data_IF_679673525048
#
_entry.id   IF_679673525048
#
_cell.length_a   1.000
_cell.length_b   1.000
_cell.length_c   1.000
_cell.angle_alpha   90.00
_cell.angle_beta   90.00
_cell.angle_gamma   90.00
#
_symmetry.space_group_name_H-M   'P 1'
#
loop_
_entity.id
_entity.type
_entity.pdbx_description
1 polymer ?
#
# COMPACT_ATOMS: atom_id res chain seq x y z
N UNK A 1 -22.08 -37.60 3.30
CA UNK A 1 -23.10 -37.10 2.68
C UNK A 1 -24.07 -37.30 3.80
N UNK A 2 -25.29 -36.49 3.65
CA UNK A 2 -26.51 -36.77 4.15
C UNK A 2 -27.60 -37.74 3.57
N UNK A 3 -27.90 -38.62 4.25
CA UNK A 3 -28.90 -40.01 3.78
C UNK A 3 -29.62 -39.19 3.52
N UNK A 4 -30.68 -38.69 2.29
CA UNK A 4 -32.10 -38.65 1.94
C UNK A 4 -32.93 -39.48 2.64
N UNK A 5 -34.09 -39.16 2.94
CA UNK A 5 -34.82 -40.47 3.94
C UNK A 5 -35.61 -41.10 2.16
N UNK A 6 -35.04 -42.43 2.43
CA UNK A 6 -35.61 -42.99 0.90
C UNK A 6 -36.63 -43.66 1.46
N UNK A 7 -37.65 -43.80 0.43
CA UNK A 7 -38.57 -44.10 0.41
C UNK A 7 -38.88 -45.75 0.07
N UNK A 8 -39.59 -46.54 1.60
CA UNK A 8 -39.30 -47.57 1.69
C UNK A 8 -40.24 -48.09 0.48
N UNK A 9 -41.25 -47.93 0.42
CA UNK A 9 -42.17 -47.90 -0.74
C UNK A 9 -42.67 -46.26 -1.39
N UNK A 10 -43.08 -46.46 -2.84
CA UNK A 10 -43.32 -45.07 -3.26
C UNK A 10 -44.27 -44.29 -3.04
N UNK A 11 -45.15 -44.71 -2.23
CA UNK A 11 -46.19 -44.05 -1.79
C UNK A 11 -46.22 -44.11 0.22
N UNK A 12 -45.47 -44.59 0.89
CA UNK A 12 -45.31 -44.07 2.35
C UNK A 12 -43.96 -43.69 2.35
N UNK A 13 -43.95 -42.76 3.06
CA UNK A 13 -42.83 -41.72 3.91
C UNK A 13 -42.57 -42.75 4.86
N UNK A 14 -41.01 -42.65 4.89
CA UNK A 14 -40.08 -42.88 5.83
C UNK A 14 -40.68 -42.40 7.11
N UNK A 15 -41.19 -43.09 8.00
CA UNK A 15 -41.73 -42.38 9.04
C UNK A 15 -40.59 -43.06 10.50
N UNK A 16 -39.56 -43.06 11.12
CA UNK A 16 -38.78 -43.83 12.05
C UNK A 16 -39.48 -43.55 13.05
N UNK A 17 -39.59 -44.70 13.73
CA UNK A 17 -40.19 -44.45 15.46
C UNK A 17 -39.22 -44.01 15.76
N UNK A 18 -40.14 -43.32 17.41
CA UNK A 18 -39.27 -42.27 18.52
C UNK A 18 -37.89 -43.14 18.79
N UNK A 19 -37.63 -44.12 19.15
CA UNK A 19 -36.25 -44.88 19.46
C UNK A 19 -35.49 -44.63 18.48
N UNK A 20 -35.67 -45.13 17.04
CA UNK A 20 -34.65 -44.34 15.78
C UNK A 20 -34.67 -42.78 15.88
N UNK A 21 -35.42 -42.03 15.95
CA UNK A 21 -34.83 -41.09 16.50
C UNK A 21 -34.31 -40.68 16.99
N UNK A 22 -34.40 -41.01 18.23
CA UNK A 22 -33.88 -40.68 19.72
C UNK A 22 -31.99 -41.36 19.45
N UNK A 23 -31.79 -42.34 18.53
CA UNK A 23 -30.92 -43.05 18.11
C UNK A 23 -29.95 -42.02 17.05
N UNK A 24 -30.77 -41.89 16.20
CA UNK A 24 -30.09 -40.68 15.26
C UNK A 24 -29.77 -39.38 15.93
N UNK A 25 -30.14 -38.52 16.71
CA UNK A 25 -30.19 -37.63 17.39
C UNK A 25 -28.74 -37.83 18.33
N UNK A 26 -28.81 -38.56 18.94
CA UNK A 26 -27.31 -39.26 19.75
C UNK A 26 -26.50 -39.57 19.26
N UNK A 27 -26.69 -39.97 17.41
CA UNK A 27 -25.42 -40.21 16.68
C UNK A 27 -25.04 -38.48 16.57
N UNK A 28 -25.55 -38.06 15.99
CA UNK A 28 -25.91 -36.41 15.66
C UNK A 28 -24.82 -35.46 16.88
N UNK A 29 -25.36 -35.38 17.90
CA UNK A 29 -25.23 -35.01 18.90
C UNK A 29 -23.70 -35.61 19.36
N UNK A 30 -23.54 -36.66 19.07
CA UNK A 30 -21.94 -37.40 19.82
C UNK A 30 -21.16 -37.18 18.47
N UNK A 31 -21.79 -37.53 16.99
CA UNK A 31 -20.93 -36.86 16.11
C UNK A 31 -20.34 -35.32 15.94
N UNK A 32 -20.80 -34.46 16.71
CA UNK A 32 -21.02 -32.64 16.73
C UNK A 32 -20.17 -32.80 17.62
N UNK A 33 -20.31 -33.83 19.22
CA UNK A 33 -19.77 -33.32 20.06
C UNK A 33 -18.22 -34.15 20.22
N UNK A 34 -18.37 -35.00 19.56
CA UNK A 34 -16.82 -36.07 19.58
C UNK A 34 -16.17 -35.72 18.40
N UNK A 35 -16.23 -34.90 17.48
CA UNK A 35 -15.88 -34.10 16.78
C UNK A 35 -15.83 -33.31 17.02
N UNK A 36 -14.62 -32.23 17.82
CA UNK A 36 -13.98 -31.23 18.20
C UNK A 36 -13.67 -30.54 16.95
N UNK A 37 -14.78 -29.07 16.72
CA UNK A 37 -14.86 -28.20 15.96
C UNK A 37 -13.51 -27.89 15.46
N UNK A 38 -13.10 -27.89 14.14
CA UNK A 38 -11.74 -27.78 14.01
C UNK A 38 -12.17 -26.68 13.69
N UNK A 39 -11.66 -25.49 14.98
CA UNK A 39 -11.96 -24.25 14.88
C UNK A 39 -10.75 -23.38 14.24
N UNK A 40 -9.73 -24.13 13.66
CA UNK A 40 -8.54 -23.86 13.03
C UNK A 40 -8.61 -23.58 11.53
N UNK A 41 -9.39 -24.56 10.94
CA UNK A 41 -9.99 -24.39 9.71
C UNK A 41 -10.44 -22.79 9.45
N UNK A 42 -11.60 -23.13 10.25
CA UNK A 42 -12.44 -22.25 10.09
C UNK A 42 -12.10 -20.42 9.97
N UNK A 43 -10.37 -20.75 11.24
CA UNK A 43 -10.54 -18.91 11.54
C UNK A 43 -9.14 -18.84 9.94
N UNK A 44 -8.61 -20.01 9.55
CA UNK A 44 -8.03 -19.80 8.40
C UNK A 44 -8.75 -19.55 7.04
N UNK A 45 -10.19 -19.93 7.24
CA UNK A 45 -10.85 -19.62 6.07
C UNK A 45 -11.19 -18.40 6.22
N UNK A 46 -11.35 -17.88 6.95
CA UNK A 46 -12.16 -16.76 7.45
C UNK A 46 -11.06 -15.53 6.91
N UNK A 47 -10.12 -15.67 7.73
CA UNK A 47 -8.60 -14.41 7.33
C UNK A 47 -8.64 -14.71 5.91
N UNK A 48 -8.35 -15.89 5.06
CA UNK A 48 -8.40 -15.96 3.53
C UNK A 48 -9.34 -15.34 2.79
N UNK A 49 -10.71 -15.16 3.63
CA UNK A 49 -12.24 -14.52 2.98
C UNK A 49 -12.26 -13.06 3.04
N UNK A 50 -11.07 -13.02 4.63
CA UNK A 50 -11.00 -11.19 5.00
C UNK A 50 -10.31 -10.61 3.77
N UNK A 51 -8.80 -11.39 3.50
CA UNK A 51 -8.20 -10.32 2.70
C UNK A 51 -8.38 -10.52 1.64
N UNK A 52 -9.03 -11.52 0.81
CA UNK A 52 -9.79 -11.60 -0.54
C UNK A 52 -11.02 -10.69 -0.99
N UNK A 53 -11.59 -10.40 0.15
CA UNK A 53 -13.10 -10.05 0.29
C UNK A 53 -13.29 -8.00 0.71
N UNK A 54 -14.26 -7.50 0.17
CA UNK A 54 -13.87 -6.39 -0.09
C UNK A 54 -14.20 -5.63 1.50
N UNK A 55 -14.37 -6.11 2.76
CA UNK A 55 -14.13 -5.81 4.18
C UNK A 55 -13.55 -5.90 4.92
N UNK A 56 -12.29 -5.09 4.38
CA UNK A 56 -10.82 -4.94 4.59
C UNK A 56 -11.15 -3.95 5.69
N UNK A 57 -10.56 -4.13 6.80
CA UNK A 57 -10.14 -3.16 7.95
C UNK A 57 -9.62 -1.75 7.49
N UNK A 58 -10.10 -0.75 7.94
CA UNK A 58 -9.55 0.45 7.42
C UNK A 58 -8.32 1.65 8.43
N UNK A 59 -9.24 1.23 9.78
CA UNK A 59 -8.51 1.24 10.94
C UNK A 59 -8.21 0.57 12.03
N UNK A 60 -7.31 0.66 12.95
CA UNK A 60 -7.08 0.05 13.93
C UNK A 60 -6.93 -1.69 13.47
N UNK A 61 -5.66 -1.78 12.08
CA UNK A 61 -5.80 -3.00 11.84
C UNK A 61 -4.95 -3.49 12.77
N UNK A 62 -4.07 -3.46 13.49
CA UNK A 62 -3.63 -3.88 14.39
C UNK A 62 -3.93 -4.76 15.77
N UNK A 63 -5.21 -3.66 16.14
CA UNK A 63 -6.50 -4.50 17.43
C UNK A 63 -7.07 -5.85 17.09
N UNK A 64 -7.36 -5.37 15.41
CA UNK A 64 -8.74 -5.88 14.63
C UNK A 64 -8.32 -7.43 14.80
N UNK A 65 -6.65 -7.18 13.99
CA UNK A 65 -6.01 -8.57 13.35
C UNK A 65 -5.50 -9.87 15.17
N UNK A 66 -5.36 -8.89 15.99
CA UNK A 66 -4.87 -9.48 17.18
C UNK A 66 -6.14 -10.20 18.24
N UNK A 67 -7.44 -9.20 18.14
CA UNK A 67 -8.44 -9.67 18.81
C UNK A 67 -9.03 -10.83 18.10
N UNK A 68 -8.87 -10.73 16.66
CA UNK A 68 -9.47 -11.71 15.82
C UNK A 68 -9.21 -13.21 15.68
N UNK A 69 -7.91 -12.95 15.29
CA UNK A 69 -7.18 -13.98 15.12
C UNK A 69 -5.98 -14.70 15.79
N UNK A 70 -5.65 -13.63 16.84
CA UNK A 70 -4.31 -14.42 17.53
C UNK A 70 -4.80 -14.37 18.97
N UNK A 71 -4.90 -13.39 20.13
CA UNK A 71 -5.37 -13.14 21.49
C UNK A 71 -6.04 -14.72 21.64
N UNK A 72 -7.13 -15.11 21.10
CA UNK A 72 -7.74 -16.36 21.61
C UNK A 72 -7.81 -17.42 21.14
N UNK A 73 -6.34 -17.42 19.89
CA UNK A 73 -6.60 -18.82 18.95
C UNK A 73 -5.03 -19.74 19.96
N UNK A 74 -5.12 -21.11 19.28
CA UNK A 74 -4.09 -21.95 20.18
C UNK A 74 -2.74 -21.37 19.44
N UNK A 75 -1.81 -21.41 19.54
CA UNK A 75 -0.38 -21.03 18.67
C UNK A 75 -0.41 -21.78 17.16
N UNK A 76 -0.70 -23.42 17.45
CA UNK A 76 -0.41 -23.69 16.41
C UNK A 76 -1.53 -22.80 14.62
N UNK A 77 -2.70 -22.48 15.57
CA UNK A 77 -3.27 -21.73 14.45
C UNK A 77 -2.58 -20.12 14.37
N UNK A 78 -2.01 -19.65 15.30
CA UNK A 78 -1.24 -18.18 15.22
C UNK A 78 -0.29 -18.40 14.01
N UNK A 79 0.44 -19.59 14.26
CA UNK A 79 1.27 -19.77 13.04
C UNK A 79 0.74 -20.18 11.44
N UNK A 80 -0.27 -20.72 11.81
CA UNK A 80 -0.87 -21.20 10.61
C UNK A 80 -1.53 -19.89 9.67
N UNK A 81 -2.19 -18.90 10.90
CA UNK A 81 -2.53 -17.60 9.96
C UNK A 81 -1.20 -16.65 9.72
N UNK A 82 -0.37 -17.03 10.50
CA UNK A 82 1.37 -16.07 9.91
C UNK A 82 1.49 -16.42 8.53
N UNK A 83 1.76 -17.87 8.49
CA UNK A 83 1.78 -18.28 7.73
C UNK A 83 1.49 -17.67 5.99
N UNK A 84 -0.24 -17.44 5.98
CA UNK A 84 -0.88 -17.35 5.05
C UNK A 84 -0.76 -15.79 4.81
N UNK A 85 -0.45 -14.84 5.89
CA UNK A 85 0.04 -13.43 5.89
C UNK A 85 1.60 -13.08 4.99
N UNK A 86 2.58 -14.24 5.45
CA UNK A 86 3.59 -14.47 4.42
C UNK A 86 3.69 -14.44 3.48
N UNK A 87 3.01 -15.60 3.27
CA UNK A 87 3.19 -16.36 2.15
C UNK A 87 2.61 -15.43 0.87
N UNK A 88 1.38 -15.16 1.54
CA UNK A 88 0.67 -13.81 0.59
C UNK A 88 1.29 -12.57 0.09
N UNK A 89 2.44 -12.50 1.14
CA UNK A 89 3.34 -11.04 0.90
C UNK A 89 4.34 -11.44 -0.66
N UNK A 90 4.45 -12.94 -1.34
CA UNK A 90 5.46 -13.43 -2.29
C UNK A 90 4.37 -13.86 -2.72
N UNK A 91 3.83 -14.38 -2.81
CA UNK A 91 2.76 -15.08 -3.97
C UNK A 91 1.71 -14.74 -3.79
N UNK A 92 0.54 -14.51 -4.87
CA UNK A 92 -1.08 -14.36 -4.84
C UNK A 92 -1.51 -15.05 -5.69
N UNK A 93 -2.67 -15.31 -5.50
CA UNK A 93 -3.20 -16.19 -6.37
C UNK A 93 -3.95 -15.59 -7.72
N UNK A 94 -4.40 -16.13 -8.81
CA UNK A 94 -4.41 -15.36 -10.02
C UNK A 94 -5.90 -15.14 -10.03
N UNK A 95 -6.81 -15.10 -9.06
CA UNK A 95 -8.20 -14.71 -8.62
C UNK A 95 -7.74 -13.54 -7.74
N UNK A 96 -6.93 -12.98 -7.13
CA UNK A 96 -6.99 -11.66 -6.02
C UNK A 96 -7.24 -10.38 -6.81
N UNK A 97 -7.86 -9.95 -5.83
CA UNK A 97 -8.09 -8.11 -6.42
C UNK A 97 -6.81 -7.80 -6.24
N UNK A 98 -6.48 -6.80 -7.35
CA UNK A 98 -5.55 -5.51 -7.22
C UNK A 98 -5.31 -5.12 -5.76
N UNK A 99 -5.75 -4.96 -4.30
CA UNK A 99 -5.80 -4.79 -3.54
C UNK A 99 -5.29 -5.87 -2.45
N UNK A 100 -5.33 -7.28 -2.99
CA UNK A 100 -4.60 -8.19 -2.20
C UNK A 100 -3.15 -8.28 -1.82
N UNK A 101 -2.31 -7.65 -2.15
CA UNK A 101 -0.95 -7.61 -2.45
C UNK A 101 -0.56 -6.53 -1.13
N UNK A 102 -1.49 -5.54 -0.96
CA UNK A 102 -1.39 -4.65 -0.10
C UNK A 102 -2.04 -4.76 1.05
N UNK A 103 -3.08 -5.60 1.23
CA UNK A 103 -3.41 -6.33 2.32
C UNK A 103 -2.84 -7.11 3.29
N UNK A 104 -1.99 -8.00 2.35
CA UNK A 104 -0.98 -8.78 2.89
C UNK A 104 0.21 -8.16 3.48
N UNK A 105 0.65 -7.05 2.94
CA UNK A 105 1.79 -6.51 3.70
C UNK A 105 1.27 -5.65 4.51
N UNK A 106 0.39 -5.32 4.37
CA UNK A 106 -0.63 -4.57 5.59
C UNK A 106 -0.46 -5.54 6.97
N UNK A 107 -0.80 -6.86 6.94
CA UNK A 107 -1.49 -7.45 7.68
C UNK A 107 -0.11 -8.08 8.50
N UNK A 108 1.10 -8.30 7.37
CA UNK A 108 2.99 -8.42 7.89
C UNK A 108 3.19 -7.48 8.72
N UNK A 109 2.94 -6.23 8.36
CA UNK A 109 3.52 -5.19 9.34
C UNK A 109 2.47 -5.00 10.54
N UNK A 110 1.27 -5.48 10.33
CA UNK A 110 0.56 -5.37 11.91
C UNK A 110 0.85 -6.64 12.68
N UNK A 111 1.28 -7.73 11.90
CA UNK A 111 2.06 -9.05 13.10
C UNK A 111 3.21 -8.62 13.34
N UNK A 112 4.14 -7.95 12.65
CA UNK A 112 4.98 -7.51 13.02
C UNK A 112 5.05 -6.89 14.36
N UNK A 113 4.12 -5.69 14.15
CA UNK A 113 3.97 -4.84 15.40
C UNK A 113 3.67 -5.58 16.72
N UNK A 114 2.79 -6.39 16.92
CA UNK A 114 1.87 -7.25 17.72
C UNK A 114 2.91 -8.60 18.46
N UNK A 115 3.44 -8.99 17.24
CA UNK A 115 3.93 -10.39 17.66
C UNK A 115 5.45 -10.77 16.94
N UNK A 116 6.19 -9.94 16.73
CA UNK A 116 7.40 -9.88 16.02
C UNK A 116 8.64 -10.96 16.14
N UNK A 117 8.41 -11.99 17.35
CA UNK A 117 8.96 -13.28 17.48
C UNK A 117 8.09 -13.79 16.29
N UNK A 118 6.96 -14.44 16.36
CA UNK A 118 6.18 -14.99 15.49
C UNK A 118 6.54 -14.45 14.18
N UNK A 119 6.42 -13.47 13.57
CA UNK A 119 6.20 -12.98 12.25
C UNK A 119 7.83 -13.00 11.67
N UNK A 120 8.99 -12.83 12.94
CA UNK A 120 10.38 -13.17 12.51
C UNK A 120 10.59 -14.43 11.78
N UNK A 121 10.08 -15.73 13.18
CA UNK A 121 10.04 -17.23 12.95
C UNK A 121 9.13 -17.77 11.59
N UNK A 122 8.53 -16.77 11.30
CA UNK A 122 7.66 -17.70 10.40
C UNK A 122 8.15 -16.90 8.68
N UNK A 123 8.43 -15.93 8.92
CA UNK A 123 8.74 -15.72 7.63
C UNK A 123 10.71 -16.09 7.35
N UNK A 124 11.30 -16.23 8.44
CA UNK A 124 12.65 -17.27 8.01
C UNK A 124 12.55 -18.66 7.96
N UNK A 125 11.25 -19.27 8.06
CA UNK A 125 10.82 -20.85 7.62
C UNK A 125 10.28 -20.80 6.36
N UNK A 126 9.48 -19.91 5.72
CA UNK A 126 8.49 -19.60 4.40
C UNK A 126 9.87 -18.84 3.76
N UNK A 127 11.02 -18.49 3.74
CA UNK A 127 12.24 -18.28 2.79
C UNK A 127 12.98 -19.52 2.60
N UNK A 128 13.65 -19.94 3.69
CA UNK A 128 14.07 -21.19 4.19
C UNK A 128 13.40 -22.51 3.03
N UNK A 129 12.16 -22.76 3.16
CA UNK A 129 11.60 -23.30 2.28
C UNK A 129 11.42 -23.05 0.63
N UNK A 130 11.47 -21.87 0.43
CA UNK A 130 11.62 -21.79 -0.99
C UNK A 130 12.63 -21.84 -1.69
N UNK A 131 13.95 -21.40 -0.71
CA UNK A 131 15.23 -21.87 -1.26
C UNK A 131 15.99 -23.14 -1.04
N UNK A 132 15.05 -23.95 -0.24
CA UNK A 132 15.31 -25.32 -0.69
C UNK A 132 14.60 -26.24 -1.46
N UNK A 133 13.52 -25.45 -2.26
CA UNK A 133 12.35 -25.75 -3.48
C UNK A 133 13.62 -24.91 -4.87
N UNK A 134 12.47 -24.77 -5.20
CA UNK A 134 13.59 -24.08 -6.73
C UNK A 134 13.76 -22.85 -7.06
N UNK A 135 14.13 -22.19 -5.06
CA UNK A 135 13.98 -20.85 -4.97
C UNK A 135 12.89 -19.26 -5.38
N UNK A 136 13.46 -18.56 -5.03
CA UNK A 136 12.48 -17.24 -5.38
C UNK A 136 12.62 -17.08 -7.09
N UNK A 137 11.56 -16.94 -7.39
CA UNK A 137 11.73 -16.15 -9.13
C UNK A 137 11.96 -14.57 -8.63
N UNK A 138 12.09 -13.94 -9.76
CA UNK A 138 12.33 -12.50 -9.82
C UNK A 138 11.34 -11.63 -9.40
N UNK A 139 10.00 -12.15 -9.49
CA UNK A 139 8.73 -11.82 -9.42
C UNK A 139 8.56 -11.95 -7.70
N UNK A 140 8.66 -13.03 -7.52
CA UNK A 140 8.37 -13.53 -6.00
C UNK A 140 9.54 -12.53 -4.87
N UNK A 141 11.12 -12.44 -5.70
CA UNK A 141 11.77 -11.48 -4.87
C UNK A 141 11.26 -10.14 -5.50
N UNK A 142 11.03 -9.04 -5.83
CA UNK A 142 10.04 -8.20 -6.13
C UNK A 142 9.03 -8.09 -5.04
N UNK A 143 8.56 -9.12 -4.77
CA UNK A 143 7.29 -9.00 -3.29
C UNK A 143 7.81 -9.31 -2.66
N UNK A 144 8.53 -10.13 -1.93
CA UNK A 144 9.61 -9.93 -0.82
C UNK A 144 10.35 -8.72 -0.38
N UNK A 145 11.08 -8.30 -1.74
CA UNK A 145 11.93 -6.91 -1.19
C UNK A 145 10.30 -5.71 -0.83
N UNK A 146 9.17 -5.74 -1.72
CA UNK A 146 8.25 -4.29 -1.37
C UNK A 146 7.57 -4.82 0.16
N UNK A 147 8.15 -6.40 0.32
CA UNK A 147 7.03 -6.38 1.84
C UNK A 147 8.13 -5.92 3.18
N UNK A 148 9.33 -6.76 2.46
CA UNK A 148 10.22 -6.83 3.89
C UNK A 148 11.95 -6.28 3.48
N UNK A 149 11.70 -5.68 2.48
CA UNK A 149 13.51 -5.14 2.02
C UNK A 149 13.69 -3.99 2.99
N UNK A 150 13.03 -3.21 3.47
CA UNK A 150 13.09 -2.04 4.22
C UNK A 150 13.41 -2.67 5.76
N UNK A 151 12.67 -3.95 5.84
CA UNK A 151 13.49 -4.07 7.29
C UNK A 151 15.00 -4.28 7.47
N UNK A 152 15.60 -4.04 8.54
CA UNK A 152 17.16 -4.90 8.46
C UNK A 152 17.49 -6.13 9.26
N UNK A 153 16.42 -6.16 10.20
CA UNK A 153 16.30 -7.78 10.26
C UNK A 153 16.04 -8.57 9.60
N UNK A 154 15.63 -8.63 8.30
CA UNK A 154 15.56 -9.49 7.32
C UNK A 154 16.35 -9.83 6.89
N UNK A 155 17.27 -8.70 6.37
CA UNK A 155 19.28 -8.85 6.06
C UNK A 155 19.63 -9.89 7.03
N UNK A 156 19.42 -10.35 8.16
CA UNK A 156 20.05 -11.00 8.98
C UNK A 156 19.25 -12.47 8.75
N UNK A 157 18.27 -12.69 8.20
CA UNK A 157 17.49 -13.69 8.04
C UNK A 157 18.02 -14.15 7.22
N UNK A 158 18.34 -13.56 6.16
CA UNK A 158 18.12 -14.09 4.23
C UNK A 158 19.44 -14.94 4.36
N UNK A 159 19.52 -15.96 3.32
CA UNK A 159 20.84 -16.26 2.92
C UNK A 159 21.81 -14.78 2.73
N UNK A 160 23.38 -14.58 2.30
CA UNK A 160 24.10 -13.48 1.44
C UNK A 160 23.72 -13.25 0.41
N UNK A 161 23.48 -14.34 -0.57
CA UNK A 161 23.60 -14.85 -2.29
C UNK A 161 21.86 -13.85 -2.61
N UNK A 162 20.92 -14.14 -1.53
CA UNK A 162 19.58 -13.25 -1.59
C UNK A 162 19.81 -11.59 -1.71
N UNK A 163 20.72 -11.03 -0.83
CA UNK A 163 21.34 -10.06 -0.83
C UNK A 163 22.13 -9.51 -2.31
N UNK A 164 22.87 -9.76 -2.68
CA UNK A 164 23.44 -10.00 -3.94
C UNK A 164 22.18 -9.96 -5.02
N UNK A 165 21.50 -10.97 -5.08
CA UNK A 165 20.26 -11.27 -6.24
C UNK A 165 19.30 -9.68 -5.90
N UNK A 166 19.33 -8.89 -4.85
CA UNK A 166 18.54 -8.28 -4.50
C UNK A 166 18.73 -6.94 -5.20
N UNK A 167 20.11 -7.02 -4.52
CA UNK A 167 20.83 -5.96 -5.62
C UNK A 167 21.02 -5.67 -7.06
N UNK A 168 21.26 -7.03 -7.88
CA UNK A 168 21.22 -6.79 -9.09
C UNK A 168 19.79 -6.54 -9.74
N UNK A 169 18.87 -7.43 -8.83
CA UNK A 169 17.29 -6.91 -9.30
C UNK A 169 17.04 -5.53 -9.20
N UNK A 170 17.39 -4.69 -8.23
CA UNK A 170 17.05 -3.29 -8.32
C UNK A 170 17.43 -2.65 -9.23
N UNK A 171 18.82 -2.76 -9.79
CA UNK A 171 19.73 -2.52 -10.39
C UNK A 171 19.42 -2.74 -12.01
N UNK A 172 18.77 -3.83 -12.50
CA UNK A 172 18.89 -4.14 -13.73
C UNK A 172 17.83 -4.51 -14.01
N UNK A 173 16.31 -5.07 -13.24
CA UNK A 173 15.39 -5.28 -13.50
C UNK A 173 14.53 -4.14 -14.63
N UNK A 174 13.98 -4.96 -15.21
CA UNK A 174 13.00 -3.74 -16.16
C UNK A 174 12.36 -2.93 -15.47
N UNK A 175 11.93 -1.55 -15.92
CA UNK A 175 11.48 -0.74 -15.48
C UNK A 175 9.91 -1.24 -14.95
N UNK A 176 9.65 -1.77 -15.68
CA UNK A 176 7.65 -1.99 -16.37
C UNK A 176 7.55 -3.17 -15.43
N UNK A 177 8.45 -4.11 -15.23
CA UNK A 177 8.30 -5.07 -14.05
C UNK A 177 8.33 -4.44 -12.75
N UNK A 178 9.53 -3.97 -12.65
CA UNK A 178 9.35 -3.40 -11.38
C UNK A 178 8.20 -2.00 -10.86
N UNK A 179 7.82 -1.60 -11.89
CA UNK A 179 6.32 -1.04 -11.06
C UNK A 179 5.15 -1.93 -11.27
N UNK A 180 4.79 -2.91 -12.24
CA UNK A 180 3.69 -3.59 -12.63
C UNK A 180 3.62 -4.37 -11.08
N UNK A 181 4.56 -5.01 -10.91
CA UNK A 181 5.22 -6.22 -9.19
C UNK A 181 5.19 -5.67 -8.16
N UNK A 182 5.01 -3.99 -8.65
CA UNK A 182 5.49 -3.11 -7.17
C UNK A 182 6.86 -3.34 -6.18
N UNK A 183 7.58 -3.51 -6.67
CA UNK A 183 9.20 -2.53 -6.05
C UNK A 183 8.68 -1.86 -5.33
N UNK A 184 8.36 -0.47 -5.87
CA UNK A 184 8.79 0.54 -5.62
C UNK A 184 7.39 1.21 -4.39
N UNK A 185 6.62 -0.06 -4.32
CA UNK A 185 6.06 -0.19 -2.55
C UNK A 185 6.74 -0.50 -1.71
N UNK A 186 8.03 -0.47 -1.53
CA UNK A 186 8.95 -1.22 -0.32
C UNK A 186 9.18 0.55 0.16
N UNK A 187 9.12 1.01 1.51
CA UNK A 187 9.64 1.94 1.90
C UNK A 187 11.43 1.96 2.13
N UNK A 188 11.91 3.27 1.86
CA UNK A 188 13.05 3.17 1.84
C UNK A 188 14.29 2.22 3.10
N UNK A 189 14.91 1.60 2.32
CA UNK A 189 15.68 0.61 2.81
C UNK A 189 16.85 1.00 3.67
N UNK A 190 16.93 0.52 5.18
CA UNK A 190 18.04 1.09 6.06
C UNK A 190 19.48 0.55 5.46
N UNK A 191 19.35 -0.24 4.85
CA UNK A 191 20.98 -0.55 4.80
C UNK A 191 21.41 0.80 3.46
N UNK A 192 22.22 1.31 3.75
CA UNK A 192 23.07 2.48 3.02
C UNK A 192 23.38 2.15 1.41
N UNK A 193 23.66 0.99 1.12
CA UNK A 193 23.77 0.63 -0.37
C UNK A 193 22.49 0.01 -1.43
N UNK A 194 21.60 -0.53 -0.34
CA UNK A 194 20.28 -0.48 -1.02
C UNK A 194 19.16 0.79 -1.16
N UNK A 195 19.58 1.28 -0.39
CA UNK A 195 18.74 3.03 -0.33
C UNK A 195 19.49 3.79 -0.92
N UNK A 196 20.76 3.58 -1.49
CA UNK A 196 21.41 4.72 -2.98
C UNK A 196 20.73 3.91 -3.96
N UNK A 197 21.00 2.74 -4.48
CA UNK A 197 20.58 1.98 -5.19
C UNK A 197 18.94 2.18 -5.41
N UNK A 198 17.97 2.00 -4.84
CA UNK A 198 16.58 2.11 -4.71
C UNK A 198 16.68 3.87 -5.18
N UNK A 199 16.51 4.49 -4.46
CA UNK A 199 16.71 5.75 -4.71
C UNK A 199 16.96 6.47 -5.89
N UNK A 200 18.10 6.08 -6.41
CA UNK A 200 18.98 6.07 -7.80
C UNK A 200 17.88 5.50 -8.98
N UNK A 201 17.16 4.07 -8.50
CA UNK A 201 16.29 3.79 -9.23
C UNK A 201 14.86 4.18 -9.84
N UNK A 202 14.08 5.24 -8.76
CA UNK A 202 13.23 5.86 -8.27
C UNK A 202 13.60 7.13 -9.27
N UNK A 203 14.64 7.77 -9.19
CA UNK A 203 15.08 8.71 -10.09
C UNK A 203 14.89 8.92 -11.30
N UNK A 204 15.04 7.21 -11.93
CA UNK A 204 14.51 7.21 -13.28
C UNK A 204 13.41 6.92 -13.24
N UNK A 205 12.63 7.07 -13.05
CA UNK A 205 10.86 6.63 -12.87
C UNK A 205 10.20 7.47 -14.28
N UNK A 206 9.70 7.14 -15.60
CA UNK A 206 8.96 7.91 -16.32
C UNK A 206 8.02 8.53 -15.38
N UNK A 207 7.37 10.03 -16.32
CA UNK A 207 6.04 10.30 -16.03
C UNK A 207 5.21 9.16 -15.87
N UNK A 208 4.46 8.55 -16.36
CA UNK A 208 3.29 7.75 -16.91
C UNK A 208 3.34 6.48 -15.37
N UNK A 209 4.89 6.16 -15.10
CA UNK A 209 5.21 4.99 -14.16
C UNK A 209 4.45 5.50 -12.41
N UNK A 210 5.64 6.77 -12.63
CA UNK A 210 5.44 7.84 -11.40
C UNK A 210 4.01 8.03 -11.34
N UNK A 211 2.99 8.37 -12.22
CA UNK A 211 1.77 8.76 -11.94
C UNK A 211 1.27 7.14 -11.48
N UNK A 212 1.77 6.43 -11.92
CA UNK A 212 0.98 4.56 -11.90
C UNK A 212 0.75 4.66 -10.13
N UNK A 213 2.10 4.86 -9.54
CA UNK A 213 2.51 4.18 -8.66
C UNK A 213 1.82 5.34 -7.79
N UNK A 214 1.72 6.85 -7.80
CA UNK A 214 1.39 7.55 -7.15
C UNK A 214 -0.83 7.49 -6.75
N UNK A 215 -1.07 6.85 -7.68
CA UNK A 215 -2.39 7.02 -7.88
C UNK A 215 -2.64 5.44 -6.73
N UNK A 216 -1.70 4.87 -6.97
CA UNK A 216 -2.01 3.41 -6.04
C UNK A 216 -1.32 3.55 -4.22
N UNK A 217 -0.09 3.92 -4.33
CA UNK A 217 0.55 4.22 -2.93
C UNK A 217 1.31 5.47 -3.15
N UNK A 218 1.09 6.79 -2.76
CA UNK A 218 1.65 8.21 -2.55
C UNK A 218 2.52 7.73 -1.57
N UNK A 219 3.92 8.42 -1.67
CA UNK A 219 4.48 7.72 -0.24
C UNK A 219 6.26 9.01 -0.13
N UNK A 220 6.10 9.15 0.46
CA UNK A 220 7.67 10.32 0.42
C UNK A 220 8.60 10.17 -0.05
N UNK A 221 9.39 9.04 -0.55
CA UNK A 221 10.46 8.81 -1.38
C UNK A 221 10.07 9.07 -3.08
N UNK A 222 9.00 9.33 -3.22
CA UNK A 222 8.65 9.34 -4.63
C UNK A 222 8.82 11.39 -4.85
N UNK A 223 8.43 12.23 -3.56
CA UNK A 223 8.04 13.63 -3.80
C UNK A 223 9.46 13.70 -4.66
N UNK A 224 10.82 13.86 -4.47
CA UNK A 224 12.21 14.37 -4.90
C UNK A 224 12.10 13.86 -6.27
N UNK A 225 11.21 13.00 -7.11
CA UNK A 225 11.29 12.59 -8.26
C UNK A 225 9.78 13.01 -9.06
N UNK A 226 9.17 13.45 -7.99
CA UNK A 226 8.16 14.48 -8.83
C UNK A 226 8.69 15.68 -8.83
N UNK A 227 8.92 16.35 -7.85
CA UNK A 227 9.58 17.62 -7.96
C UNK A 227 10.20 17.94 -9.55
N UNK A 228 11.41 16.72 -9.57
CA UNK A 228 12.00 16.72 -10.76
C UNK A 228 11.54 16.87 -11.78
N UNK A 229 9.98 15.66 -11.98
CA UNK A 229 9.56 15.74 -13.08
C UNK A 229 8.50 17.12 -13.49
N UNK A 230 8.37 17.87 -12.21
CA UNK A 230 7.54 19.12 -12.37
C UNK A 230 8.38 19.87 -12.95
N UNK A 231 9.54 20.23 -12.35
CA UNK A 231 10.18 21.42 -12.91
C UNK A 231 10.85 21.10 -15.08
N UNK A 232 11.33 20.13 -14.99
CA UNK A 232 11.08 19.51 -16.49
C UNK A 232 9.88 19.28 -17.21
N UNK A 233 9.10 19.81 -17.00
CA UNK A 233 7.90 20.00 -17.53
C UNK A 233 8.13 20.53 -19.29
N UNK A 234 7.97 19.56 -19.98
CA UNK A 234 8.39 20.41 -21.50
C UNK A 234 6.73 20.91 -22.40
N UNK A 235 5.45 20.66 -21.52
CA UNK A 235 4.48 21.14 -21.94
C UNK A 235 3.60 21.70 -21.14
N UNK A 236 2.68 22.20 -21.41
CA UNK A 236 1.34 22.56 -20.62
C UNK A 236 0.43 21.51 -19.76
N UNK A 237 0.26 20.82 -20.73
CA UNK A 237 -0.48 19.45 -20.18
C UNK A 237 0.73 18.74 -19.40
N UNK A 238 2.04 18.50 -19.90
CA UNK A 238 2.84 17.93 -19.01
C UNK A 238 2.63 18.23 -17.67
N UNK A 239 3.02 19.50 -17.48
CA UNK A 239 3.17 20.33 -15.80
C UNK A 239 1.56 20.47 -15.52
N UNK A 240 0.88 20.21 -16.01
CA UNK A 240 -0.68 19.99 -15.22
C UNK A 240 -0.67 18.62 -14.83
N UNK A 241 -0.07 17.59 -15.27
CA UNK A 241 -0.19 16.46 -14.67
C UNK A 241 0.82 16.19 -14.01
N UNK A 242 1.94 16.71 -13.68
CA UNK A 242 3.03 16.89 -12.98
C UNK A 242 2.48 17.44 -11.33
N UNK A 243 1.99 18.46 -11.58
CA UNK A 243 1.16 19.38 -10.85
C UNK A 243 0.29 18.64 -10.15
N UNK A 244 -0.55 17.53 -10.52
CA UNK A 244 -1.77 16.82 -9.54
C UNK A 244 -1.25 15.45 -9.41
N UNK A 245 0.40 15.40 -9.98
CA UNK A 245 0.92 13.95 -9.01
C UNK A 245 1.75 14.42 -7.68
N UNK A 246 2.04 16.04 -7.60
CA UNK A 246 2.37 16.88 -6.54
C UNK A 246 1.30 16.57 -5.56
N UNK A 247 -0.13 16.97 -5.90
CA UNK A 247 -1.33 16.98 -5.18
C UNK A 247 -1.36 15.88 -4.43
N UNK A 248 -0.60 14.46 -4.92
CA UNK A 248 -0.89 13.44 -4.36
C UNK A 248 -0.31 12.87 -3.37
N UNK A 249 0.63 13.87 -3.28
CA UNK A 249 2.04 13.64 -2.37
C UNK A 249 1.69 14.97 -1.00
N UNK A 250 0.80 15.28 -1.36
CA UNK A 250 0.79 17.04 -0.28
C UNK A 250 1.09 16.26 1.12
N UNK A 251 0.39 15.50 1.63
CA UNK A 251 0.88 14.73 3.16
C UNK A 251 2.34 14.47 3.14
N UNK A 252 3.04 14.43 2.07
CA UNK A 252 4.83 14.24 2.60
C UNK A 252 5.31 15.69 2.24
N UNK A 253 5.04 16.76 1.37
CA UNK A 253 5.97 17.58 0.98
C UNK A 253 6.11 18.39 2.13
N UNK A 254 7.78 18.98 2.33
CA UNK A 254 7.97 19.79 3.43
C UNK A 254 7.96 21.12 3.12
N UNK A 255 8.45 22.30 3.69
CA UNK A 255 8.46 23.69 3.19
C UNK A 255 9.58 23.96 1.78
N UNK A 256 10.60 23.16 2.37
CA UNK A 256 11.64 23.25 1.24
C UNK A 256 10.91 22.49 0.15
N UNK A 257 10.44 21.49 -0.01
CA UNK A 257 9.55 21.26 -1.06
C UNK A 257 8.83 21.87 -1.91
N UNK A 258 8.06 22.83 -1.16
CA UNK A 258 7.12 23.84 -2.13
C UNK A 258 8.06 24.83 -1.97
N UNK A 259 8.91 25.32 -1.44
CA UNK A 259 9.83 26.51 -2.54
C UNK A 259 10.11 25.81 -3.60
N UNK A 260 10.98 24.67 -3.72
CA UNK A 260 11.47 23.87 -5.50
C UNK A 260 9.96 23.95 -6.02
N UNK A 261 8.79 23.56 -5.79
CA UNK A 261 7.49 23.64 -6.56
C UNK A 261 7.47 25.38 -7.15
N UNK A 262 7.29 26.31 -6.11
CA UNK A 262 7.66 28.04 -6.30
C UNK A 262 8.32 28.32 -7.40
N UNK A 263 9.85 27.72 -7.04
CA UNK A 263 10.64 28.57 -7.93
C UNK A 263 10.64 27.49 -9.78
N UNK A 264 10.02 26.43 -9.56
CA UNK A 264 9.95 25.89 -10.96
C UNK A 264 8.66 26.85 -11.69
N UNK A 265 7.80 27.04 -10.69
CA UNK A 265 6.46 27.77 -11.23
C UNK A 265 7.22 29.34 -12.26
N UNK A 266 7.87 29.76 -11.38
CA UNK A 266 8.40 30.85 -11.36
C UNK A 266 9.58 30.64 -12.77
N UNK A 267 10.58 29.76 -12.84
CA UNK A 267 11.51 29.52 -13.65
C UNK A 267 10.83 29.31 -15.27
N UNK A 268 9.42 28.12 -15.17
CA UNK A 268 9.07 27.42 -16.09
C UNK A 268 8.07 28.01 -17.10
N UNK A 269 8.00 28.44 -17.97
CA UNK A 269 6.68 29.23 -18.56
C UNK A 269 5.49 28.28 -18.60
N UNK A 270 5.71 26.59 -19.28
CA UNK A 270 5.05 25.92 -19.75
C UNK A 270 4.40 25.75 -18.11
N UNK A 271 4.87 25.41 -17.07
CA UNK A 271 3.69 25.70 -15.70
C UNK A 271 3.36 26.60 -15.27
N UNK A 272 3.93 28.04 -15.36
CA UNK A 272 3.09 28.92 -14.78
C UNK A 272 2.14 29.60 -15.64
N UNK A 273 1.82 29.03 -17.41
CA UNK A 273 0.79 29.67 -18.01
C UNK A 273 -0.08 28.28 -18.94
N UNK A 274 0.20 27.37 -17.88
CA UNK A 274 -0.95 25.89 -17.77
C UNK A 274 -2.15 25.89 -17.48
N UNK A 275 -3.27 26.03 -18.36
CA UNK A 275 -4.40 26.49 -18.12
C UNK A 275 -5.20 26.39 -16.90
N UNK A 276 -4.76 25.27 -16.46
CA UNK A 276 -5.15 24.65 -14.91
C UNK A 276 -4.70 24.50 -13.94
N UNK A 277 -3.32 25.27 -13.92
CA UNK A 277 -1.90 25.46 -12.89
C UNK A 277 -2.67 26.53 -11.96
N UNK A 278 -3.37 27.61 -12.37
CA UNK A 278 -3.83 28.51 -10.92
C UNK A 278 -4.91 27.77 -9.82
N UNK A 279 -5.68 27.31 -10.54
CA UNK A 279 -6.64 26.61 -9.49
C UNK A 279 -5.84 24.87 -8.89
N UNK A 280 -4.65 24.15 -9.71
CA UNK A 280 -3.79 23.29 -9.11
C UNK A 280 -2.96 24.21 -7.67
N UNK A 281 -2.11 25.13 -7.92
CA UNK A 281 -1.86 25.94 -6.88
C UNK A 281 -3.04 26.20 -5.92
N UNK A 282 -4.16 27.08 -6.15
CA UNK A 282 -4.80 27.22 -5.20
C UNK A 282 -5.29 25.94 -4.40
N UNK A 283 -4.96 24.63 -4.89
CA UNK A 283 -5.65 23.33 -4.41
C UNK A 283 -4.06 22.79 -3.38
N UNK A 284 -3.19 23.02 -3.57
CA UNK A 284 -1.96 22.70 -3.59
C UNK A 284 -1.95 23.60 -1.98
N UNK A 285 -2.38 25.11 -2.05
CA UNK A 285 -2.47 25.67 -0.86
C UNK A 285 -3.43 25.30 0.38
N UNK A 286 -4.60 25.06 -0.26
CA UNK A 286 -5.42 24.76 0.65
C UNK A 286 -5.05 23.49 1.61
N UNK A 287 -4.66 22.23 1.00
CA UNK A 287 -4.26 21.01 1.47
C UNK A 287 -3.50 21.33 2.15
N UNK A 288 -2.10 22.61 2.05
CA UNK A 288 -0.57 22.36 2.60
C UNK A 288 -1.29 23.48 3.62
N UNK A 289 -1.71 24.64 3.72
CA UNK A 289 -1.80 25.57 4.65
C UNK A 289 -1.74 25.35 6.50
N UNK A 290 -2.85 24.40 6.21
CA UNK A 290 -2.88 23.67 7.60
C UNK A 290 -1.82 22.69 8.71
N UNK A 291 -0.78 22.60 7.82
CA UNK A 291 0.47 22.03 7.93
C UNK A 291 1.82 22.99 8.03
N UNK A 292 1.87 23.59 6.73
CA UNK A 292 2.83 24.43 6.19
C UNK A 292 2.38 25.91 6.39
N UNK A 293 3.36 26.40 7.39
CA UNK A 293 3.09 27.59 8.05
C UNK A 293 3.76 28.73 6.94
N UNK A 294 4.33 28.89 5.84
CA UNK A 294 5.26 29.29 5.22
C UNK A 294 4.45 30.40 4.11
N UNK A 295 3.34 31.36 4.51
CA UNK A 295 2.65 32.26 4.05
C UNK A 295 3.78 33.22 3.21
N UNK A 296 4.64 33.78 3.71
CA UNK A 296 5.43 34.50 3.14
C UNK A 296 6.46 34.17 1.74
N UNK A 297 6.46 32.94 1.46
CA UNK A 297 6.74 32.30 0.39
C UNK A 297 5.92 32.14 -0.83
N UNK A 298 4.69 31.60 -0.70
CA UNK A 298 3.26 31.85 -0.98
C UNK A 298 2.57 33.67 -1.46
N UNK A 299 3.11 34.24 -0.70
CA UNK A 299 3.09 35.95 -1.38
C UNK A 299 4.11 36.12 -2.14
N UNK A 300 5.29 35.45 -1.76
CA UNK A 300 6.78 35.93 -2.76
C UNK A 300 6.35 35.42 -3.99
N UNK A 301 5.47 34.19 -4.39
CA UNK A 301 4.89 33.63 -5.64
C UNK A 301 3.97 34.51 -6.67
N UNK A 302 3.09 35.03 -5.56
CA UNK A 302 2.21 35.39 -6.02
C UNK A 302 2.37 36.92 -6.35
N UNK A 303 3.13 37.62 -5.46
CA UNK A 303 3.75 38.83 -6.08
C UNK A 303 4.31 38.75 -7.27
N UNK A 304 5.56 37.65 -7.50
CA UNK A 304 6.29 37.83 -8.59
C UNK A 304 5.55 37.41 -9.94
N UNK A 305 4.54 36.38 -9.76
CA UNK A 305 3.68 36.40 -10.92
C UNK A 305 2.70 37.22 -11.30
N UNK A 306 2.17 38.03 -10.19
CA UNK A 306 1.44 39.51 -10.62
C UNK A 306 2.64 40.51 -11.39
N UNK A 307 3.50 40.39 -10.72
CA UNK A 307 4.54 41.42 -11.70
C UNK A 307 4.82 41.23 -13.00
N UNK A 308 4.91 39.87 -13.49
CA UNK A 308 4.62 39.86 -14.72
C UNK A 308 3.50 40.06 -16.01
N UNK A 309 2.95 40.66 -15.12
CA UNK A 309 1.31 40.91 -15.98
C UNK A 309 1.01 42.48 -16.23
N UNK A 310 0.21 42.49 -17.05
CA UNK A 310 -0.10 44.23 -17.29
C UNK A 310 -1.80 44.29 -16.87
N UNK A 311 -2.17 43.26 -16.28
CA UNK A 311 -3.10 43.30 -15.44
C UNK A 311 -3.60 42.68 -14.39
N UNK A 312 -4.11 43.38 -13.08
CA UNK A 312 -3.81 42.72 -12.18
C UNK A 312 -5.24 41.08 -11.84
N UNK A 313 -6.03 41.53 -12.40
CA UNK A 313 -7.31 41.01 -12.87
C UNK A 313 -7.21 39.43 -13.82
N UNK A 314 -5.39 39.79 -14.61
CA UNK A 314 -5.12 38.22 -15.35
C UNK A 314 -5.48 36.96 -14.62
N UNK A 315 -6.19 35.73 -15.30
CA UNK A 315 -6.28 35.00 -14.70
C UNK A 315 -4.98 34.11 -14.31
N UNK A 316 -3.79 34.54 -14.97
CA UNK A 316 -2.56 34.02 -14.94
C UNK A 316 -1.36 34.92 -14.08
N UNK A 317 -2.24 35.98 -13.24
CA UNK A 317 -1.85 36.80 -12.17
C UNK A 317 -2.29 35.91 -10.48
N UNK A 318 -2.51 34.41 -10.96
CA UNK A 318 -3.48 34.37 -10.14
C UNK A 318 -4.26 34.46 -8.66
N UNK A 319 -5.28 35.22 -9.50
CA UNK A 319 -6.11 36.52 -8.06
C UNK A 319 -7.08 35.30 -7.10
N UNK A 320 -7.11 34.40 -7.47
CA UNK A 320 -8.31 33.33 -6.22
C UNK A 320 -6.74 32.84 -5.53
N UNK A 321 -5.85 32.22 -5.61
CA UNK A 321 -4.82 32.11 -4.77
C UNK A 321 -3.88 33.35 -3.73
N UNK A 322 -3.88 34.59 -4.54
CA UNK A 322 -3.89 35.79 -3.72
C UNK A 322 -5.17 36.16 -2.91
N UNK A 323 -6.03 36.03 -3.14
CA UNK A 323 -7.18 35.74 -1.81
C UNK A 323 -7.37 35.09 -0.78
N UNK A 324 -6.59 33.93 -1.54
CA UNK A 324 -6.77 32.78 -0.37
C UNK A 324 -6.13 32.80 0.60
N UNK A 325 -4.75 33.53 -0.15
CA UNK A 325 -3.71 33.80 0.97
C UNK A 325 -3.84 34.30 2.10
N UNK A 326 -4.06 35.83 1.71
CA UNK A 326 -4.72 36.93 2.52
C UNK A 326 -6.09 36.20 3.42
N UNK A 327 -6.64 35.80 2.89
CA UNK A 327 -7.86 35.19 3.68
C UNK A 327 -7.25 34.54 4.91
N UNK A 328 -6.00 33.48 5.07
CA UNK A 328 -5.14 32.73 5.47
C UNK A 328 -4.69 34.10 6.88
N UNK A 329 -3.95 34.79 6.15
CA UNK A 329 -3.35 35.84 6.95
C UNK A 329 -4.39 36.67 8.50
N UNK A 330 -5.72 36.47 7.68
CA UNK A 330 -6.77 37.68 8.08
C UNK A 330 -7.36 36.58 9.51
N UNK A 331 -6.59 35.01 9.31
CA UNK A 331 -7.96 34.18 10.61
C UNK A 331 -6.81 33.88 11.31
N UNK A 332 -5.72 34.56 11.55
CA UNK A 332 -4.39 34.06 12.34
C UNK A 332 -4.17 35.36 13.06
N UNK A 333 -5.10 36.67 13.45
CA UNK A 333 -5.07 37.68 14.18
C UNK A 333 -6.23 37.82 14.62
#
# INVERSE_FOLDING_TARGET
MCAHPAFVEPTRPFSPGPERVRSYLAMAVDSVLSQPPAPGRQIVDRFSQLVLGVSWPQKNLDAFLKDNYFDRTKESLQRSVAQIIIKGCITFPAEALDSTPRRHRQASASLRNFAPSLHRDTLSDVLLKKERGNGLTDVELIHVLAAFGHYQEFWTLVPPGLKDRAISLIEHAEMDLCVEEGLFFMPLPHDPELHALYTARIQTLEQSSLTTLLSDQPAAHFVPRALSVLDSSASFRDAEANMRNILLLTDFLSEGDLRIVHESVLTNSQISMAAYMPDLLLNLFEQTRGRLQDLDSWDGLVGELKGRRDAADDYYAYPKLAEAIANARNKWW
#
